data_IF_102593253851
#
_entry.id   IF_102593253851
#
_cell.length_a   1.000
_cell.length_b   1.000
_cell.length_c   1.000
_cell.angle_alpha   90.00
_cell.angle_beta   90.00
_cell.angle_gamma   90.00
#
_symmetry.space_group_name_H-M   'P 1'
#
loop_
_entity.id
_entity.type
_entity.pdbx_description
1 polymer ?
#
# COMPACT_ATOMS: atom_id res chain seq x y z
N UNK A 1 42.36 47.87 39.06
CA UNK A 1 41.28 47.04 39.88
C UNK A 1 40.59 46.20 39.29
N UNK A 2 41.17 44.71 38.96
CA UNK A 2 40.46 43.09 38.78
C UNK A 2 40.79 42.06 39.98
N UNK A 3 39.04 42.69 40.31
CA UNK A 3 38.58 41.45 41.17
C UNK A 3 38.63 40.12 40.91
N UNK A 4 38.19 38.96 41.06
CA UNK A 4 38.80 38.16 42.21
C UNK A 4 38.58 36.79 41.51
N UNK A 5 39.51 36.12 42.19
CA UNK A 5 39.98 34.45 42.76
C UNK A 5 38.58 33.65 43.16
N UNK A 6 38.84 32.33 42.59
CA UNK A 6 37.83 31.19 42.86
C UNK A 6 38.02 30.22 41.82
N UNK A 7 38.71 28.93 42.12
CA UNK A 7 38.94 27.81 42.75
C UNK A 7 38.79 26.79 42.73
N UNK A 8 39.84 25.89 42.14
CA UNK A 8 39.77 24.49 42.62
C UNK A 8 38.61 23.37 41.97
N UNK A 9 39.24 22.29 41.41
CA UNK A 9 38.76 21.27 41.47
C UNK A 9 39.73 19.90 40.47
N UNK A 10 40.75 19.29 41.12
CA UNK A 10 41.29 18.42 40.58
C UNK A 10 40.62 17.20 40.71
N UNK A 11 40.10 16.24 39.62
CA UNK A 11 39.70 15.08 39.58
C UNK A 11 39.91 14.35 38.62
N UNK A 12 40.79 13.07 38.63
CA UNK A 12 40.92 12.12 37.54
C UNK A 12 39.96 11.12 36.79
N UNK A 13 40.16 10.60 35.74
CA UNK A 13 39.53 10.09 34.87
C UNK A 13 39.30 8.50 35.83
N UNK A 14 38.08 8.41 36.15
CA UNK A 14 37.21 6.87 36.12
C UNK A 14 36.88 6.15 35.04
N UNK A 15 37.96 5.06 34.64
CA UNK A 15 38.26 4.01 34.16
C UNK A 15 36.71 2.90 34.48
N UNK A 16 35.43 3.13 33.85
CA UNK A 16 34.45 2.36 33.60
C UNK A 16 34.51 0.92 33.12
N UNK A 17 34.86 -0.47 33.47
CA UNK A 17 35.41 -1.06 33.09
C UNK A 17 33.98 -2.42 33.11
N UNK A 18 33.01 -2.05 32.04
CA UNK A 18 32.07 -3.12 31.86
C UNK A 18 32.64 -4.51 31.74
N UNK A 19 32.01 -5.61 32.64
CA UNK A 19 32.25 -6.62 32.74
C UNK A 19 31.37 -7.60 31.23
N UNK A 20 32.36 -8.18 30.27
CA UNK A 20 32.10 -8.92 29.60
C UNK A 20 31.46 -10.36 29.62
N UNK A 21 30.20 -10.58 29.85
CA UNK A 21 29.64 -11.71 30.75
C UNK A 21 29.68 -12.89 28.91
N UNK A 22 30.59 -13.42 29.12
CA UNK A 22 31.28 -14.74 28.09
C UNK A 22 29.82 -15.90 28.59
N UNK A 23 29.18 -15.97 27.73
CA UNK A 23 27.58 -17.83 27.91
C UNK A 23 28.80 -18.29 27.09
N UNK A 24 29.22 -19.44 27.86
CA UNK A 24 29.76 -20.61 27.09
C UNK A 24 28.35 -21.04 26.60
N UNK A 25 29.08 -21.52 25.16
CA UNK A 25 28.43 -22.32 24.20
C UNK A 25 28.39 -23.84 25.03
N UNK A 26 27.83 -24.69 25.08
CA UNK A 26 27.45 -26.25 25.12
C UNK A 26 26.98 -27.20 23.49
N UNK A 27 27.68 -28.43 23.34
CA UNK A 27 27.59 -28.80 22.19
C UNK A 27 26.16 -29.55 22.40
N UNK A 28 25.34 -29.68 21.74
CA UNK A 28 24.14 -30.26 21.39
C UNK A 28 24.25 -30.92 20.03
N UNK A 29 24.79 -31.95 20.18
CA UNK A 29 24.46 -32.73 19.08
C UNK A 29 23.15 -33.63 17.89
N UNK A 30 23.15 -33.94 17.01
CA UNK A 30 22.42 -34.11 15.67
C UNK A 30 21.41 -35.37 16.36
N UNK A 31 20.38 -35.30 15.85
CA UNK A 31 20.07 -36.46 14.79
C UNK A 31 18.23 -36.78 15.30
N UNK A 32 17.51 -36.37 13.81
CA UNK A 32 16.44 -36.88 13.76
C UNK A 32 15.53 -36.84 12.14
N UNK A 33 15.73 -37.41 11.55
CA UNK A 33 15.55 -37.98 10.51
C UNK A 33 14.58 -37.53 9.68
N UNK A 34 14.65 -37.55 8.24
CA UNK A 34 13.37 -37.34 7.48
C UNK A 34 12.80 -38.22 7.28
N UNK A 35 11.11 -38.05 7.69
CA UNK A 35 9.95 -38.62 7.71
C UNK A 35 9.33 -38.04 6.16
N UNK A 36 9.97 -38.81 5.09
CA UNK A 36 9.00 -38.56 3.78
C UNK A 36 7.89 -38.98 3.69
N UNK A 37 6.92 -38.02 3.89
CA UNK A 37 5.32 -38.41 4.32
C UNK A 37 4.81 -38.21 2.41
N UNK A 38 4.95 -39.51 1.71
CA UNK A 38 3.84 -39.61 0.52
C UNK A 38 2.99 -39.67 0.58
N UNK A 39 2.43 -37.67 0.41
CA UNK A 39 0.95 -37.36 -0.48
C UNK A 39 0.43 -37.83 -1.06
N UNK A 40 -0.62 -39.09 -1.07
CA UNK A 40 -0.89 -39.85 -2.18
C UNK A 40 -1.67 -38.91 -2.85
N UNK A 41 -1.68 -38.70 -4.04
CA UNK A 41 -2.47 -37.91 -5.28
C UNK A 41 -3.98 -38.23 -5.55
N UNK A 42 -4.77 -38.08 -4.55
CA UNK A 42 -5.99 -38.06 -4.80
C UNK A 42 -6.78 -37.33 -6.26
N UNK A 43 -6.97 -38.26 -7.44
CA UNK A 43 -7.88 -37.98 -8.48
C UNK A 43 -8.98 -37.84 -8.25
N UNK A 44 -9.81 -36.48 -8.25
CA UNK A 44 -10.96 -36.55 -7.80
C UNK A 44 -11.66 -36.42 -9.47
N UNK A 45 -12.58 -36.91 -10.19
CA UNK A 45 -12.91 -36.56 -11.15
C UNK A 45 -13.51 -35.68 -10.97
N UNK A 46 -14.01 -35.00 -12.04
CA UNK A 46 -14.86 -33.64 -12.69
C UNK A 46 -15.25 -33.77 -13.74
N UNK A 47 -16.58 -34.67 -13.63
CA UNK A 47 -17.30 -34.81 -15.06
C UNK A 47 -18.30 -33.99 -14.58
N UNK A 48 -18.72 -32.88 -15.61
CA UNK A 48 -19.97 -32.39 -15.42
C UNK A 48 -20.39 -31.66 -16.61
N UNK A 49 -20.84 -32.41 -17.84
CA UNK A 49 -22.20 -32.24 -18.73
C UNK A 49 -22.09 -30.92 -19.49
N UNK A 50 -22.09 -30.70 -20.56
CA UNK A 50 -22.80 -30.12 -21.52
C UNK A 50 -24.54 -29.98 -21.28
N UNK A 51 -25.12 -28.96 -20.85
CA UNK A 51 -26.21 -29.01 -21.65
C UNK A 51 -26.43 -27.49 -22.25
N UNK A 52 -26.77 -27.61 -23.77
CA UNK A 52 -27.25 -26.41 -24.77
C UNK A 52 -28.80 -27.30 -24.41
N UNK A 53 -30.16 -25.58 -24.76
CA UNK A 53 -31.14 -25.65 -25.50
C UNK A 53 -31.88 -24.28 -25.45
N UNK A 54 -31.83 -23.59 -26.00
CA UNK A 54 -33.12 -23.64 -27.29
C UNK A 54 -34.33 -22.78 -26.84
N UNK A 55 -34.47 -21.70 -27.19
CA UNK A 55 -35.97 -21.08 -27.39
C UNK A 55 -36.02 -19.73 -27.13
N UNK A 56 -35.91 -18.24 -27.70
CA UNK A 56 -37.22 -17.76 -28.61
C UNK A 56 -38.15 -16.66 -28.39
N UNK A 57 -38.30 -15.87 -28.52
CA UNK A 57 -39.44 -14.98 -28.98
C UNK A 57 -40.14 -14.09 -27.60
N UNK A 58 -39.88 -12.62 -28.01
CA UNK A 58 -40.33 -11.65 -27.72
C UNK A 58 -41.90 -11.71 -27.92
N UNK A 59 -42.25 -10.10 -27.19
CA UNK A 59 -43.45 -8.91 -27.70
C UNK A 59 -44.60 -9.18 -26.55
N UNK A 60 -45.09 -7.73 -26.16
CA UNK A 60 -45.83 -7.45 -25.19
C UNK A 60 -45.28 -5.66 -24.42
N UNK A 61 -45.87 -4.60 -25.84
CA UNK A 61 -47.21 -3.97 -25.51
C UNK A 61 -47.18 -2.97 -24.24
N UNK A 62 -46.42 -1.41 -25.04
CA UNK A 62 -47.04 -0.11 -23.87
C UNK A 62 -48.52 -0.33 -23.83
N UNK A 63 -49.00 0.57 -22.89
CA UNK A 63 -50.06 2.08 -23.39
C UNK A 63 -49.27 2.96 -22.66
N UNK A 64 -49.44 4.47 -22.58
CA UNK A 64 -49.59 5.69 -21.99
C UNK A 64 -51.05 6.19 -21.75
N UNK A 65 -51.06 6.90 -20.68
CA UNK A 65 -51.63 8.25 -20.60
C UNK A 65 -52.20 8.13 -19.20
N UNK A 66 -51.95 9.68 -18.49
CA UNK A 66 -52.97 9.96 -17.52
C UNK A 66 -52.83 10.57 -16.24
N UNK A 67 -52.91 11.69 -15.78
CA UNK A 67 -53.30 12.47 -14.22
C UNK A 67 -52.40 12.92 -13.77
N UNK A 68 -52.12 14.39 -13.77
CA UNK A 68 -52.82 15.55 -12.94
C UNK A 68 -51.76 15.52 -11.82
N UNK A 69 -51.50 16.80 -11.44
CA UNK A 69 -50.17 17.84 -10.91
C UNK A 69 -51.08 18.02 -9.56
N UNK A 70 -50.43 18.24 -8.39
CA UNK A 70 -51.07 19.62 -7.48
C UNK A 70 -49.86 19.91 -6.93
N UNK A 71 -49.34 21.17 -7.11
CA UNK A 71 -48.56 21.88 -6.18
C UNK A 71 -48.93 22.31 -4.39
N UNK A 72 -47.65 22.26 -3.88
CA UNK A 72 -47.66 22.35 -2.62
C UNK A 72 -46.53 22.74 -2.38
N UNK A 73 -46.65 24.17 -2.24
CA UNK A 73 -45.00 24.91 -1.38
C UNK A 73 -44.62 23.87 -0.22
N UNK A 74 -42.97 23.86 -0.37
CA UNK A 74 -41.97 22.96 0.30
C UNK A 74 -40.77 24.27 0.14
N UNK A 75 -40.71 24.99 1.80
CA UNK A 75 -39.41 25.94 2.00
C UNK A 75 -38.33 25.53 1.15
N UNK A 76 -37.68 26.37 0.77
CA UNK A 76 -36.37 26.64 0.15
C UNK A 76 -35.37 26.39 1.08
N UNK A 77 -35.11 25.17 1.13
CA UNK A 77 -34.10 24.49 2.02
C UNK A 77 -32.74 24.71 1.65
N UNK A 78 -32.32 25.99 1.94
CA UNK A 78 -30.67 26.30 1.31
C UNK A 78 -29.73 24.89 1.37
N UNK A 79 -29.77 23.94 1.15
CA UNK A 79 -28.83 23.16 1.27
C UNK A 79 -27.89 22.96 0.83
N UNK A 80 -26.71 23.82 1.75
CA UNK A 80 -25.54 24.07 1.37
C UNK A 80 -24.80 22.69 0.33
N UNK A 81 -24.74 23.43 -1.05
CA UNK A 81 -23.88 23.03 -1.81
C UNK A 81 -22.49 22.41 -0.89
N UNK A 82 -22.70 20.94 -1.17
CA UNK A 82 -21.67 20.56 -0.39
C UNK A 82 -20.08 20.77 -2.14
N UNK A 83 -19.80 21.65 -1.86
CA UNK A 83 -18.34 21.72 -2.66
C UNK A 83 -18.31 20.45 -3.39
N UNK A 84 -17.75 20.38 -4.44
CA UNK A 84 -17.48 18.50 -5.21
C UNK A 84 -16.15 18.69 -4.44
N UNK A 85 -16.05 17.34 -3.26
CA UNK A 85 -15.27 16.87 -3.25
C UNK A 85 -13.80 16.91 -4.00
N UNK A 86 -13.01 17.61 -4.24
CA UNK A 86 -11.58 17.39 -5.46
C UNK A 86 -11.24 16.28 -4.87
N UNK A 87 -11.27 15.26 -5.48
CA UNK A 87 -10.87 13.56 -5.40
C UNK A 87 -9.39 13.95 -4.83
N UNK A 88 -8.87 13.03 -4.32
CA UNK A 88 -7.48 13.01 -3.78
C UNK A 88 -6.88 12.66 -5.29
N UNK A 89 -5.76 13.79 -5.33
CA UNK A 89 -4.49 13.19 -6.39
C UNK A 89 -3.22 13.34 -5.95
N UNK A 90 -2.72 12.18 -6.17
CA UNK A 90 -1.00 11.82 -6.42
C UNK A 90 -0.36 12.27 -7.20
N UNK A 91 0.89 12.37 -6.95
CA UNK A 91 1.89 12.53 -7.89
C UNK A 91 3.39 12.36 -7.21
N UNK A 92 4.20 12.04 -8.32
CA UNK A 92 5.75 12.57 -7.77
C UNK A 92 6.53 13.54 -8.17
N UNK A 93 7.29 14.21 -7.26
CA UNK A 93 8.89 15.24 -8.01
C UNK A 93 9.41 14.21 -9.02
N UNK A 94 9.85 12.92 -9.14
CA UNK A 94 10.75 12.60 -9.42
C UNK A 94 10.07 11.99 -10.87
N UNK A 95 8.94 11.84 -11.51
CA UNK A 95 8.68 11.65 -12.83
C UNK A 95 7.14 12.32 -12.76
N UNK A 96 7.43 12.58 -14.15
CA UNK A 96 5.99 12.63 -14.33
C UNK A 96 5.04 11.67 -14.97
N UNK A 97 3.35 11.38 -14.43
CA UNK A 97 2.12 10.82 -14.92
C UNK A 97 2.91 9.70 -16.02
N UNK A 98 3.09 8.63 -16.00
CA UNK A 98 3.49 7.28 -17.02
C UNK A 98 4.53 7.75 -17.56
N UNK A 99 5.39 8.77 -16.96
CA UNK A 99 7.12 8.62 -16.89
C UNK A 99 7.92 7.37 -16.78
N UNK A 100 9.30 7.50 -17.27
CA UNK A 100 9.90 6.47 -16.76
C UNK A 100 10.26 6.53 -15.02
N UNK A 101 10.39 5.89 -14.47
CA UNK A 101 11.33 6.04 -12.92
C UNK A 101 12.10 5.93 -13.10
N UNK A 102 13.24 7.23 -12.20
CA UNK A 102 14.40 7.36 -12.30
C UNK A 102 15.32 5.87 -11.34
N UNK A 103 16.07 5.51 -12.06
CA UNK A 103 16.22 4.49 -12.10
C UNK A 103 17.18 4.45 -10.45
N UNK A 104 17.61 5.40 -9.37
CA UNK A 104 17.49 5.04 -8.32
C UNK A 104 16.61 4.38 -7.39
N UNK A 105 15.17 4.53 -7.82
CA UNK A 105 13.95 3.85 -7.34
C UNK A 105 14.11 2.59 -7.61
N UNK A 106 14.44 1.80 -8.44
CA UNK A 106 14.36 0.48 -9.05
C UNK A 106 15.55 -0.60 -7.95
N UNK A 107 15.00 -1.35 -7.99
CA UNK A 107 16.05 -2.66 -7.75
C UNK A 107 17.07 -2.58 -7.55
N UNK A 108 17.92 -3.24 -6.39
CA UNK A 108 19.46 -3.27 -6.68
C UNK A 108 19.91 -4.27 -7.72
N UNK A 109 19.29 -5.11 -8.00
CA UNK A 109 19.57 -6.33 -9.02
C UNK A 109 19.98 -5.63 -10.58
N UNK A 110 19.37 -4.17 -10.68
CA UNK A 110 18.91 -3.71 -12.15
C UNK A 110 19.51 -1.98 -11.72
N UNK A 111 20.54 -1.84 -11.09
CA UNK A 111 21.05 -1.06 -10.58
C UNK A 111 20.74 0.29 -9.76
N UNK A 112 19.94 0.15 -9.07
CA UNK A 112 18.73 0.93 -8.40
C UNK A 112 19.28 0.93 -6.70
N UNK A 113 18.49 0.94 -5.66
CA UNK A 113 18.81 1.67 -4.66
C UNK A 113 17.84 1.01 -3.65
N UNK A 114 16.36 0.48 -4.16
CA UNK A 114 15.35 0.14 -3.57
C UNK A 114 14.88 0.96 -1.94
N UNK A 115 14.70 2.40 -2.86
CA UNK A 115 14.35 3.81 -1.85
C UNK A 115 13.20 3.82 -2.93
N UNK A 116 12.45 4.66 -2.20
CA UNK A 116 10.77 4.79 -2.50
C UNK A 116 10.81 6.23 -3.05
N UNK A 117 10.40 6.52 -4.22
CA UNK A 117 10.08 7.77 -4.68
C UNK A 117 9.54 8.73 -3.93
N UNK A 118 9.83 9.91 -3.67
CA UNK A 118 8.74 11.21 -2.91
C UNK A 118 8.24 10.99 -3.81
N UNK A 119 6.60 11.14 -2.84
CA UNK A 119 5.05 11.33 -3.11
C UNK A 119 4.18 12.29 -2.67
N UNK A 120 3.96 13.00 -3.46
CA UNK A 120 2.91 14.22 -3.06
C UNK A 120 1.23 13.93 -3.29
N UNK A 121 0.70 14.08 -2.58
CA UNK A 121 -0.78 14.27 -2.51
C UNK A 121 -1.51 15.55 -2.07
N UNK A 122 -2.99 15.88 -2.44
CA UNK A 122 -3.86 17.13 -2.14
C UNK A 122 -5.04 16.62 -1.97
N UNK A 123 -6.56 16.93 -1.99
CA UNK A 123 -7.73 16.96 -1.12
C UNK A 123 -7.76 15.40 -0.74
N UNK A 124 -7.45 15.49 0.10
CA UNK A 124 -7.86 14.36 1.31
C UNK A 124 -9.22 14.92 2.13
N UNK A 125 -10.03 13.91 1.64
CA UNK A 125 -11.61 14.06 1.80
C UNK A 125 -11.58 14.24 3.63
N UNK A 126 -12.61 14.87 4.46
CA UNK A 126 -12.85 15.51 5.43
C UNK A 126 -12.94 14.07 6.49
N UNK A 127 -13.95 13.00 5.77
CA UNK A 127 -14.37 12.37 6.23
C UNK A 127 -13.25 11.18 6.26
N UNK A 128 -12.17 10.69 6.08
CA UNK A 128 -11.12 10.63 6.25
C UNK A 128 -10.25 10.75 7.67
N UNK A 129 -10.13 9.35 7.97
CA UNK A 129 -9.56 8.94 9.65
C UNK A 129 -8.08 8.45 9.31
N UNK A 130 -7.65 7.70 8.24
CA UNK A 130 -5.82 7.19 7.95
C UNK A 130 -5.99 7.57 6.59
N UNK A 131 -4.61 7.25 6.43
CA UNK A 131 -3.71 7.49 5.17
C UNK A 131 -3.23 6.05 4.86
N UNK A 132 -3.17 5.43 3.31
CA UNK A 132 -2.29 4.48 3.28
C UNK A 132 -1.77 4.53 2.06
N UNK A 133 -0.54 3.70 1.47
CA UNK A 133 -0.23 3.90 0.31
C UNK A 133 -0.02 2.43 -0.14
N UNK A 134 -0.04 1.84 -1.56
CA UNK A 134 -0.17 0.62 -2.08
C UNK A 134 0.45 1.23 -3.50
N UNK A 135 1.95 0.16 -3.55
CA UNK A 135 2.62 0.49 -5.17
C UNK A 135 2.44 -1.20 -5.80
N UNK A 136 1.80 -1.26 -6.56
CA UNK A 136 1.08 -2.20 -7.54
C UNK A 136 1.49 -2.32 -8.88
N UNK A 137 2.27 -3.56 -9.61
CA UNK A 137 2.79 -3.52 -10.83
C UNK A 137 1.70 -4.78 -11.38
N UNK A 138 0.80 -3.65 -12.34
CA UNK A 138 -0.65 -5.05 -12.74
C UNK A 138 -0.01 -5.69 -14.19
N UNK A 139 1.47 -5.76 -14.68
CA UNK A 139 1.82 -6.32 -15.61
C UNK A 139 2.69 -7.37 -15.12
N UNK A 140 3.05 -7.57 -13.84
CA UNK A 140 3.98 -8.50 -13.47
C UNK A 140 3.46 -10.60 -14.02
N UNK A 141 4.24 -11.22 -14.33
CA UNK A 141 3.86 -12.36 -14.65
C UNK A 141 3.08 -12.91 -13.36
N UNK A 142 1.59 -13.69 -13.69
CA UNK A 142 0.61 -13.81 -13.08
C UNK A 142 -0.22 -12.75 -12.11
N UNK A 143 -0.26 -11.52 -12.44
CA UNK A 143 -0.94 -10.63 -12.42
C UNK A 143 -0.49 -9.68 -11.38
N UNK A 144 -1.14 -8.68 -10.32
CA UNK A 144 -0.82 -8.16 -9.10
C UNK A 144 0.17 -8.41 -8.96
N UNK A 145 1.72 -7.73 -8.78
CA UNK A 145 2.65 -8.11 -7.67
C UNK A 145 2.76 -6.87 -6.73
N UNK A 146 2.35 -6.51 -5.68
CA UNK A 146 2.61 -5.31 -4.37
C UNK A 146 4.08 -5.45 -3.93
N UNK A 147 4.50 -4.17 -4.43
CA UNK A 147 5.74 -3.29 -4.05
C UNK A 147 6.00 -3.19 -3.30
N UNK A 148 4.47 -2.71 -2.12
CA UNK A 148 4.82 -1.33 -1.39
C UNK A 148 3.36 -1.36 -0.57
N UNK A 149 3.43 -1.47 0.55
CA UNK A 149 2.02 -1.44 1.31
C UNK A 149 2.62 -0.36 2.97
N UNK A 150 2.16 0.61 3.29
CA UNK A 150 1.86 1.48 4.41
C UNK A 150 0.56 1.76 4.59
N UNK A 151 0.64 1.19 5.97
CA UNK A 151 -0.78 2.30 6.69
C UNK A 151 -0.49 2.49 8.31
N UNK A 152 -1.43 3.67 8.27
CA UNK A 152 -1.52 4.32 9.26
C UNK A 152 -0.93 6.08 9.43
N UNK A 153 -1.18 5.90 8.06
CA UNK A 153 -0.21 7.31 7.56
C UNK A 153 -1.57 8.61 8.42
N UNK A 154 -1.12 9.77 8.93
CA UNK A 154 -2.12 10.40 9.44
C UNK A 154 -2.27 11.40 8.37
N UNK A 155 -3.95 11.98 8.20
CA UNK A 155 -4.60 12.62 7.31
C UNK A 155 -3.95 14.06 7.23
N UNK A 156 -2.82 14.49 8.12
CA UNK A 156 -2.52 15.85 7.92
C UNK A 156 -1.13 15.59 7.06
N UNK A 157 -0.90 14.83 6.58
CA UNK A 157 0.57 14.52 5.41
C UNK A 157 0.14 14.54 4.48
N UNK A 158 1.23 15.25 3.41
CA UNK A 158 0.78 15.92 1.79
C UNK A 158 1.80 15.03 1.27
N UNK A 159 2.10 14.43 1.80
CA UNK A 159 3.37 13.13 1.13
C UNK A 159 4.26 12.50 1.55
N UNK A 160 5.53 11.84 0.72
CA UNK A 160 6.13 10.87 1.42
C UNK A 160 7.62 11.60 0.71
N UNK A 161 9.01 11.44 1.96
CA UNK A 161 9.82 12.26 1.16
C UNK A 161 10.66 10.90 0.94
N UNK A 162 11.71 11.17 0.15
CA UNK A 162 12.00 9.59 -0.58
C UNK A 162 13.24 9.13 0.05
N UNK A 163 12.60 7.30 0.32
CA UNK A 163 13.20 6.67 0.92
C UNK A 163 12.28 6.73 2.32
N UNK A 164 11.09 7.57 2.80
CA UNK A 164 10.75 7.92 3.93
C UNK A 164 9.29 6.64 3.95
N UNK A 165 9.07 6.32 5.19
CA UNK A 165 7.92 5.20 5.76
C UNK A 165 7.04 6.40 6.61
N UNK A 166 6.07 7.13 5.50
CA UNK A 166 5.09 7.76 6.19
C UNK A 166 4.03 6.93 7.49
N UNK A 167 4.40 5.73 7.90
CA UNK A 167 3.56 4.84 8.44
C UNK A 167 4.08 3.66 8.65
N UNK A 168 3.58 2.36 9.28
CA UNK A 168 3.60 1.64 9.22
C UNK A 168 3.36 0.45 8.10
N UNK A 169 4.68 -0.40 8.04
CA UNK A 169 4.62 -1.04 6.79
C UNK A 169 4.22 -2.62 6.67
N UNK A 170 3.26 -2.86 6.02
CA UNK A 170 2.64 -4.34 5.98
C UNK A 170 3.79 -5.04 4.84
N UNK A 171 3.73 -6.45 5.36
CA UNK A 171 4.62 -7.57 3.90
C UNK A 171 4.36 -6.77 2.21
N UNK A 172 5.28 -6.97 1.21
CA UNK A 172 5.06 -6.55 0.10
C UNK A 172 4.69 -8.05 -0.65
N UNK A 173 4.43 -7.82 -1.68
CA UNK A 173 4.44 -9.57 -2.23
C UNK A 173 5.61 -10.79 -2.01
N UNK A 174 6.83 -10.10 -1.90
CA UNK A 174 8.01 -10.42 -1.61
C UNK A 174 8.01 -11.14 0.02
N UNK A 175 6.72 -11.14 1.03
CA UNK A 175 6.85 -11.07 2.68
C UNK A 175 7.92 -9.86 2.88
N UNK A 176 8.49 -8.83 2.22
CA UNK A 176 9.21 -7.86 2.51
C UNK A 176 8.55 -7.04 3.57
N UNK A 177 8.86 -6.65 4.49
CA UNK A 177 8.14 -5.29 5.34
C UNK A 177 8.57 -4.22 5.10
N UNK A 178 9.76 -3.68 3.66
CA UNK A 178 9.79 -2.29 2.85
C UNK A 178 9.72 -1.90 1.66
N UNK A 179 10.02 -1.10 1.03
CA UNK A 179 9.72 -1.03 -0.49
C UNK A 179 11.01 -1.32 -1.63
N UNK A 180 9.87 -2.84 -2.23
CA UNK A 180 10.69 -3.07 -3.33
C UNK A 180 10.69 -2.42 -4.20
N UNK A 181 12.10 -1.78 -5.13
CA UNK A 181 11.90 -1.08 -5.94
C UNK A 181 11.21 -2.15 -7.68
N UNK A 182 10.82 -1.42 -8.62
CA UNK A 182 11.20 -1.90 -9.55
C UNK A 182 11.79 -3.01 -10.32
N UNK A 183 11.85 -4.30 -10.42
CA UNK A 183 12.14 -5.10 -11.41
C UNK A 183 12.07 -5.94 -11.98
N UNK A 184 11.71 -5.15 -13.58
CA UNK A 184 10.98 -6.56 -14.17
C UNK A 184 11.53 -7.50 -14.88
N UNK A 185 11.46 -8.72 -15.06
CA UNK A 185 12.27 -10.20 -15.82
C UNK A 185 12.31 -9.28 -17.48
N UNK A 186 11.41 -8.47 -18.00
CA UNK A 186 11.61 -8.19 -19.43
C UNK A 186 10.15 -6.75 -19.79
N UNK A 187 10.43 -6.20 -20.54
CA UNK A 187 9.28 -5.60 -20.55
C UNK A 187 9.29 -4.35 -20.14
N UNK A 188 8.86 -3.44 -20.43
CA UNK A 188 8.07 -1.93 -19.43
C UNK A 188 6.95 -2.45 -18.47
N UNK A 189 7.21 -1.94 -17.72
CA UNK A 189 5.70 -2.80 -16.56
C UNK A 189 5.15 -1.46 -16.15
N UNK A 190 3.94 -0.92 -15.56
CA UNK A 190 3.40 0.15 -15.05
C UNK A 190 3.62 -0.31 -13.61
N UNK A 191 3.84 0.83 -12.66
CA UNK A 191 3.59 0.97 -11.28
C UNK A 191 2.90 1.83 -10.73
N UNK A 192 1.98 1.47 -10.01
CA UNK A 192 0.39 2.38 -9.93
C UNK A 192 1.19 3.16 -8.30
N UNK A 193 1.46 3.84 -8.14
CA UNK A 193 1.63 4.62 -6.83
C UNK A 193 0.21 5.24 -6.32
N UNK A 194 -0.75 4.39 -5.25
CA UNK A 194 -2.08 4.38 -4.59
C UNK A 194 -1.90 5.01 -3.78
N UNK A 195 -2.35 6.57 -3.25
CA UNK A 195 -2.94 6.93 -1.73
C UNK A 195 -4.32 6.59 -1.72
N UNK A 196 -4.90 5.82 -0.80
CA UNK A 196 -6.26 5.86 -0.34
C UNK A 196 -6.24 6.26 0.92
N UNK A 197 -7.56 7.07 0.86
CA UNK A 197 -8.27 7.53 2.32
C UNK A 197 -9.20 6.86 2.67
N UNK A 198 -8.66 6.42 4.06
CA UNK A 198 -9.29 5.39 4.89
C UNK A 198 -10.67 6.12 5.81
N UNK A 199 -11.83 5.46 5.92
CA UNK A 199 -12.78 5.73 6.95
C UNK A 199 -12.05 5.43 8.28
N UNK A 200 -11.04 4.33 8.52
CA UNK A 200 -10.49 4.26 9.85
C UNK A 200 -9.19 3.49 9.60
N UNK A 201 -8.56 2.81 10.98
CA UNK A 201 -7.40 1.96 10.46
C UNK A 201 -7.41 0.90 10.16
N UNK A 202 -6.34 0.51 9.41
CA UNK A 202 -6.19 -0.83 8.91
C UNK A 202 -5.25 -1.64 9.68
N UNK A 203 -6.12 -2.65 9.65
CA UNK A 203 -4.77 -3.96 10.09
C UNK A 203 -4.10 -4.22 8.95
N UNK A 204 -2.66 -4.55 9.39
CA UNK A 204 -1.63 -5.06 8.31
C UNK A 204 -1.22 -6.40 8.78
N UNK A 205 -1.66 -6.83 9.32
CA UNK A 205 -1.47 -8.49 8.78
C UNK A 205 -1.99 -9.56 8.16
N UNK A 206 -1.29 -10.59 7.63
CA UNK A 206 -1.47 -11.28 6.71
C UNK A 206 -0.96 -11.33 5.18
N UNK A 207 -0.75 -11.85 4.44
CA UNK A 207 -0.30 -11.45 3.18
C UNK A 207 -0.98 -10.14 2.41
N UNK A 208 0.21 -9.91 1.50
CA UNK A 208 0.17 -8.24 0.77
C UNK A 208 -1.14 -8.84 0.22
N UNK A 209 -1.91 -9.55 -0.87
CA UNK A 209 -3.02 -9.22 -1.18
C UNK A 209 -4.17 -9.19 -0.03
N UNK A 210 -4.27 -10.03 0.92
CA UNK A 210 -5.37 -9.90 1.59
C UNK A 210 -5.17 -8.27 2.84
N UNK A 211 -4.39 -7.65 2.66
CA UNK A 211 -3.83 -5.75 3.33
C UNK A 211 -4.78 -5.22 2.01
N UNK A 212 -4.01 -5.73 1.26
CA UNK A 212 -4.70 -4.59 -0.30
C UNK A 212 -5.85 -4.58 -0.16
N UNK A 213 -6.65 -5.20 -0.28
CA UNK A 213 -8.10 -6.03 -0.38
C UNK A 213 -8.82 -5.39 0.90
N UNK A 214 -8.18 -5.02 1.91
CA UNK A 214 -8.66 -4.43 3.17
C UNK A 214 -8.72 -2.91 2.44
N UNK A 215 -7.72 -2.42 2.83
CA UNK A 215 -7.40 -1.16 2.42
C UNK A 215 -9.02 -0.90 1.23
N UNK A 216 -8.87 -1.40 0.43
CA UNK A 216 -9.86 -0.98 -0.93
C UNK A 216 -11.03 -0.99 -0.31
N UNK A 217 -11.61 -2.12 -0.08
CA UNK A 217 -12.91 -2.34 0.82
C UNK A 217 -13.33 -1.05 2.01
N UNK A 218 -12.11 -0.53 2.47
CA UNK A 218 -12.52 0.55 3.26
C UNK A 218 -12.12 2.12 3.00
N UNK A 219 -11.90 2.14 1.59
CA UNK A 219 -11.45 3.26 1.09
C UNK A 219 -12.71 4.37 1.06
N UNK A 220 -12.53 5.44 1.12
CA UNK A 220 -13.56 6.43 0.79
C UNK A 220 -13.35 6.81 -0.73
N UNK A 221 -11.94 7.00 -0.77
CA UNK A 221 -11.93 7.65 -1.86
C UNK A 221 -9.88 7.16 -2.32
N UNK A 222 -9.35 7.13 -3.63
CA UNK A 222 -8.10 6.76 -3.58
C UNK A 222 -7.93 7.97 -5.23
N UNK A 223 -6.09 8.40 -4.62
CA UNK A 223 -5.47 8.89 -6.14
C UNK A 223 -4.42 8.16 -6.70
N UNK A 224 -3.92 8.11 -7.58
CA UNK A 224 -3.10 7.81 -8.39
C UNK A 224 -2.18 8.31 -9.12
N UNK A 225 -0.79 8.02 -9.29
CA UNK A 225 -0.06 8.34 -10.38
C UNK A 225 0.85 7.01 -10.51
N UNK A 226 1.29 6.93 -11.95
CA UNK A 226 1.87 5.89 -12.60
C UNK A 226 2.91 6.29 -13.09
N UNK A 227 4.26 5.33 -12.87
CA UNK A 227 5.45 5.56 -13.23
C UNK A 227 5.80 3.95 -14.05
N UNK A 228 6.85 4.43 -14.90
CA UNK A 228 6.87 3.13 -15.89
C UNK A 228 8.79 3.10 -15.43
N UNK A 229 8.66 1.65 -16.12
CA UNK A 229 9.92 0.96 -15.58
C UNK A 229 10.11 -0.50 -16.51
N UNK A 230 11.37 -0.52 -17.02
CA UNK A 230 11.78 -1.27 -18.04
C UNK A 230 12.36 -1.52 -19.13
N UNK A 231 13.33 -2.41 -19.85
CA UNK A 231 13.60 -2.53 -20.90
C UNK A 231 12.77 -3.25 -22.03
#
# INVERSE_FOLDING_TARGET
MKIANLGVARGGPGVVRGRFRVVRGGPGVVCGGPGVVRRRLGMACVGLLLAALTGCSAEGASPSAGGASPSAGGASDSSQGASPSAGLKVSSPAFAEGAAIPKKYACARQGGQDISPPLAWTGVPESARELAIVVDDTDAPGGSYIHWIVTGILVSESGSGEGATPGKVAPGSDGSPAYAGPCPPGGVHHYHFIVYALRGPIKSGGDARAVHKRIEDAAVTSGETTGTWGS
#
